data_IF_413846070590
#
_entry.id   IF_413846070590
#
_cell.length_a   1.000
_cell.length_b   1.000
_cell.length_c   1.000
_cell.angle_alpha   90.00
_cell.angle_beta   90.00
_cell.angle_gamma   90.00
#
_symmetry.space_group_name_H-M   'P 1'
#
loop_
_entity.id
_entity.type
_entity.pdbx_description
1 polymer ?
#
# COMPACT_ATOMS: atom_id res chain seq x y z
N UNK A 1 -17.63 32.73 22.70
CA UNK A 1 -17.81 32.38 21.13
C UNK A 1 -16.57 31.15 20.23
N UNK A 2 -17.32 29.91 20.37
CA UNK A 2 -16.84 28.70 20.27
C UNK A 2 -17.70 27.83 19.38
N UNK A 3 -18.89 28.43 18.66
CA UNK A 3 -19.64 27.58 17.96
C UNK A 3 -18.94 27.28 16.51
N UNK A 4 -18.09 28.01 15.90
CA UNK A 4 -17.85 28.09 14.57
C UNK A 4 -16.81 27.20 14.45
N UNK A 5 -15.66 26.57 15.12
CA UNK A 5 -14.81 25.69 14.94
C UNK A 5 -15.33 24.32 15.02
N UNK A 6 -16.69 24.38 15.40
CA UNK A 6 -17.25 23.19 15.59
C UNK A 6 -17.91 22.42 14.41
N UNK A 7 -18.52 23.28 13.57
CA UNK A 7 -18.80 23.04 12.66
C UNK A 7 -17.56 22.37 11.44
N UNK A 8 -16.44 23.94 11.36
CA UNK A 8 -15.50 23.13 10.07
C UNK A 8 -14.59 22.01 10.79
N UNK A 9 -14.29 22.03 11.63
CA UNK A 9 -14.24 20.61 12.13
C UNK A 9 -14.42 19.38 11.82
N UNK A 10 -15.84 19.27 11.80
CA UNK A 10 -17.57 17.92 11.45
C UNK A 10 -17.04 17.91 9.66
N UNK A 11 -16.63 19.08 9.17
CA UNK A 11 -16.87 19.29 7.60
C UNK A 11 -15.25 19.19 7.00
N UNK A 12 -13.99 19.28 7.88
CA UNK A 12 -13.17 18.62 7.09
C UNK A 12 -12.90 16.99 7.77
N UNK A 13 -13.20 16.64 9.17
CA UNK A 13 -13.28 15.24 8.89
C UNK A 13 -14.70 14.70 8.55
N UNK A 14 -15.56 15.25 7.89
CA UNK A 14 -16.34 14.61 6.49
C UNK A 14 -15.23 14.19 4.88
N UNK A 15 -14.76 15.10 4.82
CA UNK A 15 -14.26 15.54 3.34
C UNK A 15 -13.11 14.22 3.65
N UNK A 16 -12.37 14.11 4.66
CA UNK A 16 -11.43 13.29 4.91
C UNK A 16 -11.96 11.65 4.73
N UNK A 17 -13.51 11.51 5.51
CA UNK A 17 -13.63 10.34 5.31
C UNK A 17 -14.15 9.65 4.32
N UNK A 18 -14.50 10.97 3.42
CA UNK A 18 -14.77 10.18 1.72
C UNK A 18 -13.67 10.56 0.66
N UNK A 19 -12.78 10.94 1.02
CA UNK A 19 -11.71 10.79 0.50
C UNK A 19 -10.52 9.08 0.58
N UNK A 20 -11.09 8.90 2.42
CA UNK A 20 -10.42 7.69 2.42
C UNK A 20 -11.54 6.31 1.94
N UNK A 21 -12.82 6.66 1.86
CA UNK A 21 -13.35 5.63 1.08
C UNK A 21 -13.38 5.59 -0.55
N UNK A 22 -13.08 6.66 -1.06
CA UNK A 22 -12.67 6.88 -2.39
C UNK A 22 -11.42 6.47 -2.62
N UNK A 23 -10.47 6.49 -2.01
CA UNK A 23 -9.06 5.89 -2.09
C UNK A 23 -8.71 3.99 -2.18
N UNK A 24 -10.01 3.75 -0.62
CA UNK A 24 -10.23 2.57 -0.75
C UNK A 24 -10.85 1.73 -1.96
N UNK A 25 -11.62 2.29 -2.31
CA UNK A 25 -12.76 1.71 -3.50
C UNK A 25 -11.76 1.78 -4.39
N UNK A 26 -10.83 2.90 -5.00
CA UNK A 26 -9.33 2.70 -6.15
C UNK A 26 -8.88 1.31 -6.19
N UNK A 27 -8.42 1.59 -4.55
CA UNK A 27 -7.41 0.66 -4.53
C UNK A 27 -8.04 -0.80 -4.88
N UNK A 28 -8.82 -1.34 -4.45
CA UNK A 28 -9.74 -2.47 -4.23
C UNK A 28 -10.60 -2.42 -5.62
N UNK A 29 -10.76 -1.76 -6.54
CA UNK A 29 -10.91 -1.82 -7.66
C UNK A 29 -9.88 -2.58 -8.54
N UNK A 30 -8.41 -1.67 -8.50
CA UNK A 30 -7.33 -1.98 -8.99
C UNK A 30 -7.01 -3.41 -8.80
N UNK A 31 -6.87 -3.47 -7.90
CA UNK A 31 -6.69 -5.17 -7.06
C UNK A 31 -7.86 -6.06 -7.57
N UNK A 32 -9.29 -6.34 -7.93
CA UNK A 32 -10.21 -7.07 -8.64
C UNK A 32 -9.44 -7.31 -10.14
N UNK A 33 -8.60 -6.43 -10.79
CA UNK A 33 -8.00 -6.99 -12.34
C UNK A 33 -6.84 -7.91 -11.86
N UNK A 34 -6.47 -8.01 -10.95
CA UNK A 34 -5.10 -8.61 -10.52
C UNK A 34 -5.77 -9.96 -10.53
N UNK A 35 -5.14 -11.07 -11.54
CA UNK A 35 -5.79 -12.07 -12.13
C UNK A 35 -5.25 -13.14 -10.73
N UNK A 36 -5.06 -14.45 -10.33
CA UNK A 36 -4.41 -15.60 -9.78
C UNK A 36 -2.86 -15.98 -10.76
N UNK A 37 -2.87 -15.53 -12.24
CA UNK A 37 -1.90 -15.92 -12.83
C UNK A 37 -0.65 -15.25 -12.82
N UNK A 38 0.68 -15.81 -12.50
CA UNK A 38 2.26 -15.38 -12.44
C UNK A 38 2.36 -15.20 -14.29
N UNK A 39 1.64 -14.33 -14.47
CA UNK A 39 2.23 -14.24 -16.21
C UNK A 39 3.44 -12.91 -16.56
N UNK A 40 3.69 -12.57 -15.62
CA UNK A 40 4.65 -11.27 -15.66
C UNK A 40 5.95 -11.50 -15.19
N UNK A 41 6.94 -11.08 -15.26
CA UNK A 41 8.49 -11.07 -14.01
C UNK A 41 8.84 -9.56 -14.12
N UNK A 42 9.13 -9.27 -12.85
CA UNK A 42 9.93 -8.53 -12.49
C UNK A 42 11.13 -7.91 -12.41
N UNK A 43 12.30 -7.55 -13.10
CA UNK A 43 13.90 -7.85 -12.91
C UNK A 43 14.15 -6.20 -12.48
N UNK A 44 14.83 -6.19 -11.00
CA UNK A 44 15.24 -5.58 -10.62
C UNK A 44 16.47 -5.13 -9.73
N UNK A 45 17.19 -4.08 -10.03
CA UNK A 45 18.81 -3.74 -9.78
C UNK A 45 19.23 -3.12 -8.29
N UNK A 46 19.72 -3.78 -7.51
CA UNK A 46 19.72 -3.47 -5.74
C UNK A 46 21.02 -3.45 -5.75
N UNK A 47 21.83 -2.50 -5.11
CA UNK A 47 23.17 -2.75 -3.97
C UNK A 47 23.12 -3.91 -3.33
N UNK A 48 24.53 -4.53 -3.79
CA UNK A 48 24.22 -6.14 -3.13
C UNK A 48 24.56 -6.23 -2.06
N UNK A 49 24.51 -5.25 -1.08
CA UNK A 49 24.75 -5.03 0.45
C UNK A 49 23.19 -5.19 1.14
N UNK A 50 21.76 -4.54 0.21
CA UNK A 50 20.92 -4.03 0.66
C UNK A 50 20.47 -5.48 0.19
N UNK A 51 20.11 -6.08 -0.66
CA UNK A 51 19.89 -7.38 -1.31
C UNK A 51 19.98 -8.39 -0.05
N UNK A 52 21.61 -8.24 0.39
CA UNK A 52 21.74 -9.39 1.54
C UNK A 52 20.97 -9.05 3.41
N UNK A 53 20.87 -7.90 3.06
CA UNK A 53 19.99 -7.27 4.68
C UNK A 53 18.78 -8.15 4.16
N UNK A 54 18.03 -7.37 3.24
CA UNK A 54 16.63 -7.46 3.10
C UNK A 54 16.51 -9.58 3.33
N UNK A 55 17.10 -10.52 1.84
CA UNK A 55 16.96 -11.52 2.19
C UNK A 55 17.25 -11.81 3.69
N UNK A 56 18.44 -11.46 4.60
CA UNK A 56 18.41 -11.93 6.20
C UNK A 56 16.76 -11.58 6.96
N UNK A 57 16.72 -10.65 6.86
CA UNK A 57 15.18 -10.56 7.13
C UNK A 57 14.13 -11.10 6.82
N UNK A 58 14.01 -11.14 5.24
CA UNK A 58 12.76 -12.17 5.04
C UNK A 58 13.29 -13.59 5.70
N UNK A 59 13.90 -14.02 5.77
CA UNK A 59 14.30 -15.46 6.12
C UNK A 59 13.59 -15.46 8.04
N UNK A 60 14.36 -14.70 8.56
CA UNK A 60 14.27 -14.23 9.65
C UNK A 60 12.78 -14.53 10.15
N UNK A 61 11.97 -13.82 9.23
CA UNK A 61 10.22 -13.51 9.09
C UNK A 61 9.85 -14.67 8.17
N UNK A 62 10.15 -16.10 8.33
CA UNK A 62 9.87 -17.39 7.30
C UNK A 62 9.20 -16.89 5.47
N UNK A 63 9.89 -15.79 5.27
CA UNK A 63 9.23 -14.86 4.03
C UNK A 63 10.10 -15.40 2.71
N UNK A 64 9.90 -14.21 2.17
CA UNK A 64 11.16 -14.77 0.33
C UNK A 64 11.00 -13.28 0.10
N UNK A 65 11.79 -12.56 -0.61
CA UNK A 65 12.04 -11.20 -0.87
C UNK A 65 10.78 -11.08 -2.58
N UNK A 66 10.59 -12.00 -2.93
CA UNK A 66 9.41 -12.07 -4.30
C UNK A 66 8.10 -11.96 -3.23
N UNK A 67 8.12 -12.32 -1.83
CA UNK A 67 6.46 -12.36 -1.43
C UNK A 67 6.34 -11.16 -0.82
N UNK A 68 7.42 -10.68 0.05
CA UNK A 68 7.53 -9.21 0.25
C UNK A 68 7.19 -8.01 -0.53
N UNK A 69 8.41 -8.44 -1.61
CA UNK A 69 7.50 -7.45 -2.87
C UNK A 69 5.99 -7.14 -3.54
N UNK A 70 5.45 -8.72 -3.52
CA UNK A 70 4.27 -8.61 -3.83
C UNK A 70 3.40 -8.10 -2.62
N UNK A 71 3.61 -8.48 -1.54
CA UNK A 71 2.70 -7.89 -0.16
C UNK A 71 2.86 -6.40 -0.41
N UNK A 72 3.96 -5.39 -0.72
CA UNK A 72 4.58 -4.08 -0.95
C UNK A 72 3.56 -3.83 -1.94
N UNK A 73 3.56 -4.05 -2.82
CA UNK A 73 3.09 -3.36 -4.54
C UNK A 73 1.09 -3.83 -3.88
N UNK A 74 0.68 -5.03 -3.50
CA UNK A 74 -0.55 -5.35 -2.83
C UNK A 74 -1.00 -3.97 -2.28
N UNK A 75 -0.22 -3.88 -1.23
CA UNK A 75 -0.82 -2.89 0.02
C UNK A 75 -0.50 -1.51 -0.62
N UNK A 76 0.48 -1.10 -1.46
CA UNK A 76 0.53 0.18 -2.12
C UNK A 76 -0.46 0.52 -3.11
N UNK A 77 -1.06 -0.79 -3.49
CA UNK A 77 -1.83 -0.47 -4.55
C UNK A 77 -3.33 0.13 -3.65
N UNK A 78 -3.64 -1.13 -2.74
CA UNK A 78 -5.16 -0.79 -1.95
C UNK A 78 -5.35 0.21 -1.06
N UNK A 79 -3.61 0.97 -1.02
CA UNK A 79 -3.71 2.11 -0.04
C UNK A 79 -3.95 3.58 -1.32
N UNK A 80 -3.45 3.29 -2.69
CA UNK A 80 -3.52 3.92 -3.76
C UNK A 80 -2.12 5.14 -2.82
N UNK A 81 -1.78 4.68 -2.35
CA UNK A 81 -0.02 5.32 -1.84
C UNK A 81 1.30 4.21 -1.34
N UNK A 82 2.20 5.00 -2.17
CA UNK A 82 3.53 4.35 -1.65
C UNK A 82 3.76 4.19 -0.01
N UNK A 83 4.05 3.10 0.48
CA UNK A 83 4.23 2.65 1.49
C UNK A 83 5.70 3.22 1.96
#
# INVERSE_FOLDING_TARGET
MSDGSDSINKFAERGELIRQQQTAYRGNVALAKVTSDLDSTLNFRVNSALKLEFDKLCKENHSTVARELKRYMTSAIAQSKLI
#
